data_IF_541488137916
#
_entry.id   IF_541488137916
#
_cell.length_a   1.000
_cell.length_b   1.000
_cell.length_c   1.000
_cell.angle_alpha   90.00
_cell.angle_beta   90.00
_cell.angle_gamma   90.00
#
_symmetry.space_group_name_H-M   'P 1'
#
loop_
_entity.id
_entity.type
_entity.pdbx_description
1 polymer ?
#
# COMPACT_ATOMS: atom_id res chain seq x y z
N UNK A 1 -11.02 5.69 17.23
CA UNK A 1 -10.96 4.79 16.02
C UNK A 1 -10.59 4.87 15.01
N UNK A 2 -9.21 3.87 14.12
CA UNK A 2 -8.80 4.03 13.16
C UNK A 2 -9.17 3.14 12.24
N UNK A 3 -9.76 3.13 11.15
CA UNK A 3 -10.04 2.16 10.11
C UNK A 3 -8.57 1.39 10.11
N UNK A 4 -8.87 0.15 9.11
CA UNK A 4 -8.20 -1.16 9.55
C UNK A 4 -7.45 -1.11 8.31
N UNK A 5 -8.08 -0.32 7.32
CA UNK A 5 -7.28 0.11 5.72
C UNK A 5 -6.25 1.10 6.05
N UNK A 6 -6.16 2.13 7.08
CA UNK A 6 -5.41 3.02 7.17
C UNK A 6 -4.49 2.86 8.64
N UNK A 7 -4.43 1.70 9.06
CA UNK A 7 -3.58 1.29 9.97
C UNK A 7 -2.08 1.57 9.52
N UNK A 8 -1.50 0.77 8.34
CA UNK A 8 -0.04 1.17 7.60
C UNK A 8 0.33 2.74 8.01
N UNK A 9 -0.40 3.39 7.93
CA UNK A 9 0.03 5.22 8.34
C UNK A 9 0.06 5.03 9.57
N UNK A 10 -0.37 4.48 10.47
CA UNK A 10 -0.20 4.71 11.96
C UNK A 10 0.98 4.06 12.25
N UNK A 11 1.23 2.96 12.05
CA UNK A 11 2.68 2.27 12.14
C UNK A 11 3.41 2.92 11.91
N UNK A 12 3.78 3.54 10.60
CA UNK A 12 5.04 4.64 10.21
C UNK A 12 5.06 5.50 10.97
N UNK A 13 3.88 6.44 11.49
CA UNK A 13 3.82 7.36 12.47
C UNK A 13 4.48 7.05 13.78
N UNK A 14 4.15 5.83 14.16
CA UNK A 14 4.46 5.32 15.42
C UNK A 14 5.84 4.94 15.16
N UNK A 15 6.37 4.28 14.54
CA UNK A 15 7.96 4.41 14.08
C UNK A 15 8.80 6.07 13.68
N UNK A 16 7.93 6.35 13.42
CA UNK A 16 8.58 7.69 13.69
C UNK A 16 9.03 9.03 15.12
N UNK A 17 7.77 8.29 15.66
CA UNK A 17 7.52 8.65 16.80
C UNK A 17 8.67 7.71 18.03
N UNK A 18 9.01 6.81 17.93
CA UNK A 18 9.26 5.98 18.42
C UNK A 18 11.62 6.71 18.64
N UNK A 19 11.45 6.75 16.74
CA UNK A 19 12.65 7.87 16.64
C UNK A 19 12.95 8.96 17.37
N UNK A 20 12.06 9.81 17.24
CA UNK A 20 12.00 11.38 17.98
C UNK A 20 12.37 11.17 19.67
N UNK A 21 11.66 9.96 19.93
CA UNK A 21 11.79 9.77 21.13
C UNK A 21 12.84 9.79 21.70
N UNK A 22 13.76 8.23 20.98
CA UNK A 22 15.30 7.99 21.14
C UNK A 22 16.31 9.42 21.28
N UNK A 23 16.25 9.98 20.01
CA UNK A 23 16.77 11.01 19.82
C UNK A 23 16.75 12.32 21.25
N UNK A 24 15.35 12.69 21.42
CA UNK A 24 15.26 13.67 22.34
C UNK A 24 16.20 12.66 24.04
N UNK A 25 15.93 11.32 23.77
CA UNK A 25 16.68 10.54 25.12
C UNK A 25 18.28 10.56 25.21
N UNK A 26 18.71 10.58 23.88
CA UNK A 26 19.98 10.94 23.31
C UNK A 26 20.27 12.19 24.05
N UNK A 27 19.39 13.33 23.43
CA UNK A 27 20.08 14.56 24.41
C UNK A 27 20.11 14.28 26.17
N UNK A 28 19.13 14.14 26.60
CA UNK A 28 19.29 13.61 27.98
C UNK A 28 20.33 12.84 28.35
N UNK A 29 20.77 11.95 27.87
CA UNK A 29 22.25 11.51 27.75
C UNK A 29 23.11 11.71 27.57
N UNK A 30 23.37 13.00 26.74
CA UNK A 30 24.78 13.76 26.31
C UNK A 30 25.06 12.62 24.93
N UNK A 31 24.11 11.31 24.48
CA UNK A 31 24.89 10.36 23.92
C UNK A 31 24.42 11.03 22.00
N UNK A 32 25.56 11.31 21.62
CA UNK A 32 25.40 11.57 19.81
C UNK A 32 24.78 10.62 19.08
N UNK A 33 25.24 9.47 19.26
CA UNK A 33 24.56 8.01 18.63
C UNK A 33 23.32 8.12 18.57
N UNK A 34 22.34 7.91 19.75
CA UNK A 34 21.20 8.26 20.00
C UNK A 34 20.35 8.96 19.52
N UNK A 35 21.27 10.55 19.51
CA UNK A 35 21.02 11.65 18.82
C UNK A 35 20.42 11.52 18.03
N UNK A 36 21.54 11.48 16.44
CA UNK A 36 21.61 10.81 15.53
C UNK A 36 20.69 10.08 15.07
N UNK A 37 21.03 8.53 15.61
CA UNK A 37 20.00 7.41 14.99
C UNK A 37 18.41 7.93 14.94
N UNK A 38 18.12 8.82 16.37
CA UNK A 38 16.67 8.56 16.70
C UNK A 38 16.54 9.75 15.62
N UNK A 39 17.30 11.04 15.32
CA UNK A 39 16.85 11.94 14.66
C UNK A 39 16.62 11.39 12.70
N UNK A 40 17.00 10.35 12.50
CA UNK A 40 17.47 10.06 10.97
C UNK A 40 15.89 8.91 10.87
N UNK A 41 15.70 8.18 11.89
CA UNK A 41 14.55 7.50 12.39
C UNK A 41 13.59 8.00 12.61
N UNK A 42 13.31 9.19 13.10
CA UNK A 42 12.46 10.19 13.03
C UNK A 42 11.50 10.66 12.01
N UNK A 43 12.63 11.11 11.01
CA UNK A 43 12.69 11.62 10.17
C UNK A 43 12.12 10.93 8.77
N UNK A 44 12.90 9.35 9.05
CA UNK A 44 12.35 8.92 7.56
C UNK A 44 10.88 8.24 8.12
N UNK A 45 10.71 8.36 9.03
CA UNK A 45 9.12 7.72 9.38
C UNK A 45 8.13 8.90 9.10
N UNK A 46 8.58 10.27 9.16
CA UNK A 46 8.13 11.28 8.78
C UNK A 46 7.56 11.89 7.88
N UNK A 47 8.65 11.60 6.57
CA UNK A 47 8.36 11.65 5.46
C UNK A 47 7.69 10.57 4.56
N UNK A 48 7.97 9.14 5.02
CA UNK A 48 7.17 7.58 4.41
C UNK A 48 5.47 8.26 5.33
N UNK A 49 5.26 8.74 6.24
CA UNK A 49 4.08 8.38 6.46
C UNK A 49 3.15 9.52 5.61
N UNK A 50 4.21 10.88 5.19
CA UNK A 50 3.45 11.57 4.62
C UNK A 50 3.37 11.21 2.85
N UNK A 51 4.25 10.21 2.51
CA UNK A 51 4.20 9.83 1.00
C UNK A 51 2.95 8.45 1.37
N UNK A 52 2.69 8.05 2.16
CA UNK A 52 1.55 7.27 2.15
C UNK A 52 0.35 7.70 2.32
N UNK A 53 0.28 8.95 2.95
CA UNK A 53 -1.34 9.80 3.20
C UNK A 53 -1.26 10.31 1.86
N UNK A 54 -0.26 10.84 0.89
CA UNK A 54 -0.77 11.53 -0.15
C UNK A 54 -1.00 10.00 -0.99
N UNK A 55 -0.40 8.71 -1.32
CA UNK A 55 -0.76 7.93 -2.06
C UNK A 55 -2.41 7.58 -1.89
N UNK A 56 -2.29 7.60 -0.56
CA UNK A 56 -4.24 7.16 -0.27
C UNK A 56 -4.87 8.77 -0.44
N UNK A 57 -4.50 9.99 -1.39
CA UNK A 57 -5.24 11.05 -1.31
C UNK A 57 -6.16 11.46 0.15
N UNK A 58 -5.47 11.28 1.29
CA UNK A 58 -6.39 11.59 3.00
C UNK A 58 -4.98 12.53 3.00
N UNK A 59 -5.34 13.31 4.20
CA UNK A 59 -4.20 13.78 5.05
C UNK A 59 -4.38 13.21 6.55
N UNK A 60 -3.21 13.04 6.99
CA UNK A 60 -2.79 13.03 8.25
C UNK A 60 -3.61 12.96 9.48
N UNK A 61 -4.44 14.02 9.52
CA UNK A 61 -5.55 14.51 10.11
C UNK A 61 -6.17 13.71 10.36
N UNK A 62 -7.07 13.05 8.86
CA UNK A 62 -8.06 12.25 8.44
C UNK A 62 -7.95 10.91 8.85
N UNK A 63 -6.83 10.72 8.85
CA UNK A 63 -6.52 9.10 8.96
C UNK A 63 -6.23 9.20 10.37
N UNK A 64 -6.41 9.99 11.70
CA UNK A 64 -5.75 9.44 13.07
C UNK A 64 -6.82 9.89 13.65
N UNK A 65 -7.93 10.76 12.76
CA UNK A 65 -9.48 11.33 13.44
C UNK A 65 -10.29 10.85 13.05
N UNK A 66 -10.08 10.11 11.83
CA UNK A 66 -10.93 10.25 10.53
C UNK A 66 -12.68 9.21 10.79
N UNK A 67 -12.52 8.98 12.09
CA UNK A 67 -13.54 8.49 13.04
C UNK A 67 -14.02 9.28 13.81
N UNK A 68 -13.30 10.66 14.11
CA UNK A 68 -14.50 11.53 14.94
C UNK A 68 -14.41 12.53 14.07
N UNK A 69 -16.04 12.42 13.70
CA UNK A 69 -16.84 13.58 12.79
C UNK A 69 -16.88 12.94 11.21
N UNK A 70 -16.52 11.96 11.06
CA UNK A 70 -18.34 11.55 9.72
C UNK A 70 -19.46 11.44 10.59
N UNK A 71 -19.89 12.83 9.84
CA UNK A 71 -21.28 13.00 10.02
C UNK A 71 -21.76 11.68 8.62
N UNK A 72 -22.10 10.74 8.83
CA UNK A 72 -22.96 9.82 7.65
C UNK A 72 -23.35 11.04 6.74
N UNK A 73 -22.91 11.50 5.63
CA UNK A 73 -23.32 11.87 4.39
C UNK A 73 -22.83 11.13 3.89
N UNK A 74 -24.65 9.86 3.51
CA UNK A 74 -24.83 9.34 2.76
C UNK A 74 -25.78 9.96 1.29
N UNK A 75 -24.06 10.10 0.66
CA UNK A 75 -24.34 10.04 -1.29
C UNK A 75 -25.05 9.29 -1.22
N UNK A 76 -26.39 9.21 -1.35
CA UNK A 76 -27.03 8.40 -2.36
C UNK A 76 -26.72 8.12 -3.36
N UNK A 77 -25.52 7.57 -3.83
CA UNK A 77 -24.95 6.92 -5.07
C UNK A 77 -26.20 6.31 -5.44
N UNK A 78 -26.81 6.33 -6.68
CA UNK A 78 -27.67 5.78 -7.64
C UNK A 78 -26.72 5.37 -8.03
N UNK A 79 -27.07 3.76 -7.37
CA UNK A 79 -26.18 2.68 -8.12
C UNK A 79 -26.14 2.28 -9.46
N UNK A 80 -24.72 3.18 -10.06
CA UNK A 80 -24.70 2.87 -11.43
C UNK A 80 -24.41 1.16 -11.68
N UNK A 81 -25.33 1.11 -12.20
CA UNK A 81 -25.52 -0.71 -12.80
C UNK A 81 -24.41 -0.85 -13.93
N UNK A 82 -23.45 -1.20 -13.14
CA UNK A 82 -22.10 -1.90 -14.13
C UNK A 82 -22.51 -2.98 -14.35
N UNK A 83 -22.62 -3.55 -16.09
CA UNK A 83 -22.65 -4.26 -16.58
C UNK A 83 -21.03 -5.07 -15.96
N UNK A 84 -21.11 -6.35 -14.85
CA UNK A 84 -20.22 -7.23 -14.73
C UNK A 84 -20.35 -8.24 -15.55
N UNK A 85 -18.77 -8.25 -16.69
CA UNK A 85 -18.63 -9.08 -17.50
C UNK A 85 -17.73 -10.44 -16.76
N UNK A 86 -18.39 -11.75 -16.81
CA UNK A 86 -17.63 -12.84 -15.86
C UNK A 86 -17.02 -13.60 -17.63
N UNK A 87 -16.09 -13.38 -17.43
CA UNK A 87 -14.89 -14.47 -17.85
C UNK A 87 -14.42 -16.11 -17.23
N UNK A 88 -14.21 -17.44 -18.12
CA UNK A 88 -13.35 -18.55 -17.68
C UNK A 88 -11.98 -18.05 -18.15
N UNK A 89 -11.36 -18.93 -17.24
CA UNK A 89 -10.22 -19.62 -17.10
C UNK A 89 -9.51 -19.70 -18.61
N UNK A 90 -10.26 -20.14 -19.55
CA UNK A 90 -10.11 -20.60 -20.94
C UNK A 90 -9.89 -19.40 -21.61
N UNK A 91 -10.85 -18.64 -21.37
CA UNK A 91 -10.81 -17.08 -22.04
C UNK A 91 -9.86 -16.29 -21.69
N UNK A 92 -9.33 -16.38 -20.28
CA UNK A 92 -7.95 -15.23 -19.67
C UNK A 92 -6.79 -16.41 -20.38
N UNK A 93 -6.35 -17.33 -21.01
CA UNK A 93 -5.68 -17.91 -21.38
C UNK A 93 -5.58 -17.59 -22.63
N UNK A 94 -6.25 -17.40 -23.53
CA UNK A 94 -6.36 -16.87 -24.86
C UNK A 94 -5.92 -15.52 -24.53
N UNK A 95 -6.21 -14.63 -24.12
CA UNK A 95 -6.25 -13.31 -23.76
C UNK A 95 -4.92 -12.79 -23.86
N UNK A 96 -4.37 -13.82 -22.69
CA UNK A 96 -2.88 -13.68 -22.37
C UNK A 96 -1.70 -14.16 -23.70
N UNK A 97 -2.18 -15.20 -23.88
CA UNK A 97 -1.69 -16.12 -24.84
C UNK A 97 -1.63 -14.83 -26.92
N UNK A 98 -2.84 -14.26 -26.61
CA UNK A 98 -2.71 -13.69 -27.80
C UNK A 98 -1.71 -12.10 -27.36
N UNK A 99 -1.37 -11.87 -26.45
CA UNK A 99 -0.85 -10.37 -25.54
C UNK A 99 0.68 -10.53 -26.10
N UNK A 100 1.25 -9.52 -26.65
CA UNK A 100 2.79 -9.17 -26.72
C UNK A 100 2.98 -8.50 -25.19
N UNK A 101 2.42 -7.92 -24.46
CA UNK A 101 2.91 -7.29 -22.77
C UNK A 101 1.82 -7.38 -22.15
N UNK A 102 1.98 -8.05 -20.85
CA UNK A 102 0.99 -7.86 -20.20
C UNK A 102 1.81 -7.18 -18.37
N UNK A 103 0.96 -6.46 -17.94
CA UNK A 103 1.15 -6.02 -16.60
C UNK A 103 0.25 -6.55 -15.75
N UNK A 104 0.99 -7.09 -14.44
CA UNK A 104 0.32 -7.27 -13.34
C UNK A 104 0.28 -6.67 -12.53
N UNK A 105 -1.09 -6.60 -11.77
CA UNK A 105 -1.38 -5.68 -11.02
C UNK A 105 -1.62 -5.82 -9.55
N UNK A 106 -0.21 -6.34 -9.23
CA UNK A 106 -0.69 -7.03 -7.58
C UNK A 106 -1.66 -6.17 -6.54
N UNK A 107 -2.28 -6.34 -5.72
CA UNK A 107 -3.01 -6.24 -4.44
C UNK A 107 -2.87 -6.85 -3.53
N UNK A 108 -3.25 -6.52 -2.49
CA UNK A 108 -3.02 -7.27 -0.91
C UNK A 108 -4.39 -8.53 -0.84
N UNK A 109 -5.48 -8.86 -2.11
CA UNK A 109 -5.81 -10.09 -2.16
C UNK A 109 -4.87 -11.04 -2.76
N UNK A 110 -3.90 -10.97 -3.20
CA UNK A 110 -3.09 -11.81 -4.03
C UNK A 110 -2.16 -12.50 -2.84
N UNK A 111 -1.75 -11.16 -2.12
CA UNK A 111 -1.07 -11.77 -0.82
C UNK A 111 -1.73 -12.63 0.36
N UNK A 112 -3.05 -12.04 0.69
CA UNK A 112 -3.83 -13.12 1.00
C UNK A 112 -3.99 -14.54 0.63
N UNK A 113 -4.42 -14.85 -0.54
CA UNK A 113 -4.77 -15.56 -1.08
C UNK A 113 -3.24 -16.47 -1.23
N UNK A 114 -1.96 -16.00 -0.85
CA UNK A 114 -0.75 -16.70 -1.24
C UNK A 114 -0.44 -17.24 -2.48
N UNK A 115 -0.88 -16.26 -3.62
CA UNK A 115 -0.71 -16.66 -4.56
C UNK A 115 -0.01 -15.91 -5.93
N UNK A 116 0.93 -15.41 -4.65
CA UNK A 116 2.60 -14.98 -5.50
C UNK A 116 3.51 -16.21 -6.03
N UNK A 117 3.35 -17.32 -5.81
CA UNK A 117 3.75 -18.29 -6.62
C UNK A 117 3.14 -18.79 -7.78
N UNK A 118 1.90 -18.84 -7.93
CA UNK A 118 1.55 -19.43 -9.02
C UNK A 118 1.49 -18.00 -9.46
N UNK A 119 1.15 -16.62 -9.24
CA UNK A 119 1.24 -15.61 -10.26
C UNK A 119 2.65 -14.97 -11.22
N UNK A 120 3.62 -15.68 -10.22
CA UNK A 120 5.01 -15.77 -10.46
C UNK A 120 5.43 -16.99 -11.71
N UNK A 121 4.85 -18.22 -11.67
CA UNK A 121 4.96 -19.13 -12.46
C UNK A 121 3.96 -18.73 -14.29
N UNK A 122 3.14 -18.39 -13.79
CA UNK A 122 2.67 -17.46 -14.72
C UNK A 122 3.10 -16.40 -15.45
N UNK A 123 3.99 -15.50 -15.26
CA UNK A 123 4.57 -14.74 -15.42
C UNK A 123 5.96 -15.21 -16.39
N UNK A 124 6.65 -16.42 -15.60
CA UNK A 124 7.91 -17.05 -16.08
C UNK A 124 7.19 -17.98 -17.61
N UNK A 125 6.07 -18.66 -17.33
CA UNK A 125 5.73 -18.87 -18.79
C UNK A 125 5.48 -18.19 -19.76
N UNK A 126 4.83 -16.97 -19.38
CA UNK A 126 4.80 -16.07 -20.52
C UNK A 126 5.71 -15.35 -21.21
N UNK A 127 6.88 -14.61 -20.08
CA UNK A 127 7.80 -14.49 -20.60
C UNK A 127 8.94 -16.07 -21.49
N UNK A 128 8.67 -17.19 -21.00
CA UNK A 128 9.32 -18.10 -21.95
C UNK A 128 8.73 -17.98 -23.14
N UNK A 129 7.39 -17.66 -23.90
CA UNK A 129 6.77 -17.27 -24.80
C UNK A 129 7.16 -16.34 -25.43
N UNK A 130 8.67 -15.17 -25.25
CA UNK A 130 8.95 -14.21 -25.74
C UNK A 130 8.36 -13.09 -25.69
N UNK A 131 7.43 -13.05 -24.40
CA UNK A 131 6.38 -11.95 -23.82
C UNK A 131 6.89 -11.19 -22.92
N UNK A 132 6.20 -9.45 -23.35
CA UNK A 132 7.15 -8.45 -22.02
C UNK A 132 6.41 -8.70 -21.22
N UNK A 133 6.57 -9.38 -19.82
CA UNK A 133 5.77 -8.79 -18.45
C UNK A 133 6.50 -7.68 -17.21
N UNK A 134 5.42 -6.98 -17.04
CA UNK A 134 5.71 -6.23 -16.09
C UNK A 134 5.03 -6.18 -14.68
N UNK A 135 5.12 -5.58 -13.65
CA UNK A 135 4.63 -5.50 -12.68
C UNK A 135 4.94 -4.10 -11.79
N UNK A 136 3.13 -3.80 -11.81
CA UNK A 136 2.63 -1.93 -11.54
C UNK A 136 2.52 -2.59 -10.14
N UNK A 137 3.23 -1.97 -8.77
CA UNK A 137 2.71 -1.66 -7.52
C UNK A 137 2.20 -0.11 -7.01
N UNK A 138 1.12 -0.22 -6.68
CA UNK A 138 0.62 1.14 -5.89
C UNK A 138 1.64 1.80 -5.20
#
# INVERSE_FOLDING_TARGET
>A
PIGGADMPVVISLLNSYSGIAASATGFVLMNNGLIISGALVGASGLILTNIMCKGMNRSLANVIFGAVGLDEQSSSSEGKQINIKSSTTDEAAMILDAADKVIIVPGYGLAVAQAQHAAREVAEQLESMGKTVLYAIH
#
